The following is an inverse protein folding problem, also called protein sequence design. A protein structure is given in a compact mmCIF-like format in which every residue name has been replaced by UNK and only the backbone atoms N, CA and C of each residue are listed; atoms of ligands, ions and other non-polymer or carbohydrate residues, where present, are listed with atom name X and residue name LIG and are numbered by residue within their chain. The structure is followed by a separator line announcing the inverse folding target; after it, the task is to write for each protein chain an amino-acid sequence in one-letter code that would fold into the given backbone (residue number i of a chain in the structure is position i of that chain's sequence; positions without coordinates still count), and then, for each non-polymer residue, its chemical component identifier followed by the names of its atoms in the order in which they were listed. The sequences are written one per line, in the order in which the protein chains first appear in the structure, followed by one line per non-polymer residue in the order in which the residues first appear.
data_IF_664826919966
#
_entry.id   IF_664826919966
#
_cell.length_a   1.000
_cell.length_b   1.000
_cell.length_c   1.000
_cell.angle_alpha   90.00
_cell.angle_beta   90.00
_cell.angle_gamma   90.00
#
_symmetry.space_group_name_H-M   'P 1'
#
loop_
_entity.id
_entity.type
_entity.pdbx_description
1 polymer ?
#
# COMPACT_ATOMS: atom_id res chain seq x y z
N UNK A 1 14.28 5.56 -11.17
CA UNK A 1 13.96 4.88 -9.92
C UNK A 1 14.66 3.18 -9.98
N UNK A 2 15.63 2.87 -8.83
CA UNK A 2 15.89 1.11 -9.50
C UNK A 2 14.43 0.47 -9.02
N UNK A 3 14.66 -0.54 -9.23
CA UNK A 3 14.00 -1.77 -9.22
C UNK A 3 12.25 -1.31 -9.10
N UNK A 4 11.78 -0.29 -9.55
CA UNK A 4 10.35 -0.19 -9.57
C UNK A 4 9.81 -0.69 -10.87
N UNK A 5 8.66 -2.00 -10.38
CA UNK A 5 8.21 -2.91 -11.54
C UNK A 5 6.59 -2.70 -11.71
N UNK A 6 6.07 -3.28 -12.57
CA UNK A 6 4.70 -3.03 -12.84
C UNK A 6 4.42 -4.49 -13.33
N UNK A 7 3.15 -4.73 -12.21
CA UNK A 7 1.64 -5.70 -12.86
C UNK A 7 0.68 -4.82 -14.01
N UNK A 8 0.18 -5.59 -14.67
CA UNK A 8 -1.17 -4.78 -15.29
C UNK A 8 -2.24 -5.68 -14.82
N UNK A 9 -3.03 -5.29 -14.30
CA UNK A 9 -4.05 -5.61 -13.21
C UNK A 9 -5.51 -5.43 -14.25
N UNK A 10 -6.32 -6.60 -15.37
CA UNK A 10 -7.18 -6.48 -16.04
C UNK A 10 -8.78 -6.91 -15.55
N UNK A 11 -9.88 -5.61 -15.50
CA UNK A 11 -11.02 -6.08 -15.02
C UNK A 11 -11.49 -5.96 -13.94
N UNK A 12 -10.90 -5.35 -13.06
CA UNK A 12 -10.76 -5.27 -11.76
C UNK A 12 -12.56 -4.41 -11.05
N UNK A 13 -12.69 -5.08 -10.57
CA UNK A 13 -14.27 -4.77 -10.12
C UNK A 13 -14.20 -4.24 -8.43
N UNK A 14 -14.37 -2.82 -8.23
CA UNK A 14 -14.65 -2.42 -7.07
C UNK A 14 -15.76 -2.49 -5.72
N UNK A 15 -15.84 -2.17 -4.80
CA UNK A 15 -16.68 -2.65 -4.27
C UNK A 15 -18.17 -1.86 -4.56
N UNK A 16 -17.97 -0.55 -5.29
CA UNK A 16 -19.06 0.20 -5.47
C UNK A 16 -19.55 0.03 -6.87
N UNK A 17 -19.41 -1.63 -6.95
CA UNK A 17 -20.19 -1.62 -8.44
C UNK A 17 -18.96 -1.71 -9.84
N UNK A 18 -18.25 -0.52 -9.63
CA UNK A 18 -17.31 -0.15 -11.31
C UNK A 18 -16.40 -0.86 -11.46
N UNK A 19 -16.30 -1.08 -13.06
CA UNK A 19 -14.99 -2.31 -13.17
C UNK A 19 -13.97 -1.23 -13.52
N UNK A 20 -12.68 -0.99 -13.70
CA UNK A 20 -11.91 -0.60 -14.21
C UNK A 20 -11.16 -1.92 -15.57
N UNK A 21 -11.17 -1.38 -16.94
CA UNK A 21 -10.53 -2.26 -17.60
C UNK A 21 -9.22 -2.54 -17.48
N UNK A 22 -8.41 -1.49 -16.45
CA UNK A 22 -7.13 -1.92 -16.00
C UNK A 22 -6.43 -1.10 -15.33
N UNK A 23 -5.72 -1.58 -14.45
CA UNK A 23 -5.08 -0.97 -13.50
C UNK A 23 -3.21 -1.34 -13.35
N UNK A 24 -2.25 -0.16 -13.59
CA UNK A 24 -1.40 -0.43 -13.14
C UNK A 24 -0.44 -0.47 -11.74
N UNK A 25 -0.50 -1.49 -11.41
CA UNK A 25 0.10 -1.83 -10.01
C UNK A 25 1.17 -1.52 -10.11
N UNK A 26 2.64 -1.13 -9.28
CA UNK A 26 3.62 -0.48 -9.20
C UNK A 26 4.04 -1.20 -7.95
N UNK A 27 5.16 -1.80 -7.73
CA UNK A 27 5.83 -2.63 -6.39
C UNK A 27 7.36 -2.65 -6.67
N UNK A 28 8.08 -2.45 -5.46
CA UNK A 28 9.37 -2.77 -5.36
C UNK A 28 9.58 -4.27 -4.83
N UNK A 29 10.60 -5.05 -4.92
CA UNK A 29 11.30 -6.19 -3.89
C UNK A 29 12.55 -5.89 -3.47
N UNK A 30 12.80 -6.38 -2.06
CA UNK A 30 13.86 -5.94 -1.59
C UNK A 30 14.50 -7.49 -1.08
N UNK A 31 15.88 -7.73 -0.92
CA UNK A 31 16.48 -8.73 0.07
C UNK A 31 16.27 -9.65 -1.19
N UNK A 32 15.95 -11.14 -0.33
CA UNK A 32 16.18 -12.76 -0.88
C UNK A 32 15.10 -12.61 -2.57
N UNK A 33 15.66 -13.38 -3.57
CA UNK A 33 14.63 -13.78 -4.29
C UNK A 33 13.10 -14.34 -4.34
N UNK A 34 12.27 -13.86 -4.85
CA UNK A 34 10.85 -14.44 -4.37
C UNK A 34 11.16 -16.31 -4.52
N UNK A 35 10.28 -16.86 -3.47
CA UNK A 35 10.74 -17.97 -3.45
C UNK A 35 11.67 -18.89 -2.84
N UNK A 36 12.85 -18.02 -2.65
CA UNK A 36 13.71 -18.20 -1.24
C UNK A 36 14.40 -17.86 0.37
N UNK A 37 12.68 -17.13 0.32
CA UNK A 37 12.96 -17.02 1.83
C UNK A 37 11.45 -16.63 2.09
N UNK A 38 11.22 -16.28 3.66
CA UNK A 38 9.69 -16.11 4.17
C UNK A 38 9.38 -14.38 3.40
N UNK A 39 8.15 -14.05 2.68
CA UNK A 39 7.60 -12.72 2.68
C UNK A 39 7.30 -12.10 3.40
N UNK A 40 7.27 -10.83 3.30
CA UNK A 40 7.04 -9.53 4.44
C UNK A 40 6.39 -8.75 3.16
N UNK A 41 5.62 -8.52 3.55
CA UNK A 41 4.38 -7.68 2.29
C UNK A 41 4.40 -6.25 3.44
N UNK A 42 5.17 -5.05 2.78
CA UNK A 42 4.99 -4.08 3.43
C UNK A 42 4.10 -2.68 2.55
N UNK A 43 3.03 -2.20 3.80
CA UNK A 43 2.36 -1.57 2.90
C UNK A 43 2.10 -0.11 3.65
N UNK A 44 2.41 1.05 2.69
CA UNK A 44 3.04 2.08 2.53
C UNK A 44 1.79 2.96 3.67
N UNK A 45 2.13 4.00 4.57
CA UNK A 45 1.10 5.10 5.14
C UNK A 45 0.45 5.88 3.64
N UNK A 46 -0.47 7.09 3.66
CA UNK A 46 -0.92 7.86 2.95
C UNK A 46 0.07 8.51 1.83
N UNK A 47 0.77 8.67 1.91
CA UNK A 47 1.91 9.59 1.92
C UNK A 47 3.52 9.41 1.16
N UNK A 48 3.37 7.69 1.82
CA UNK A 48 3.93 7.04 1.31
C UNK A 48 4.75 6.30 -0.18
N UNK A 49 5.40 5.55 -0.12
CA UNK A 49 5.48 4.86 -1.42
C UNK A 49 6.37 3.21 -0.93
N UNK A 50 6.40 2.45 -2.21
CA UNK A 50 7.10 1.24 -2.09
C UNK A 50 8.73 1.10 -1.92
N UNK A 51 9.32 2.27 -2.17
CA UNK A 51 10.43 2.41 -1.55
C UNK A 51 11.14 2.29 -0.35
N UNK A 52 10.77 1.23 0.19
CA UNK A 52 10.79 0.81 1.99
C UNK A 52 11.91 0.81 2.62
N UNK A 53 13.17 0.73 1.85
CA UNK A 53 14.93 0.33 1.94
C UNK A 53 15.43 -0.03 1.04
N UNK A 54 17.31 0.90 1.75
CA UNK A 54 18.31 1.28 0.69
C UNK A 54 17.87 1.95 0.37
N UNK A 55 18.52 2.42 -0.51
CA UNK A 55 19.05 4.16 -0.72
C UNK A 55 17.59 5.04 -0.90
N UNK A 56 17.64 6.02 0.31
CA UNK A 56 16.25 6.95 0.34
C UNK A 56 14.85 6.07 0.76
N UNK A 57 15.30 4.94 1.29
CA UNK A 57 14.02 3.74 1.96
C UNK A 57 13.54 4.62 2.96
N UNK A 58 12.15 4.92 3.15
CA UNK A 58 11.37 5.51 4.39
C UNK A 58 11.85 4.68 5.73
N UNK A 59 11.93 3.73 5.36
CA UNK A 59 11.60 2.65 7.27
C UNK A 59 13.29 2.21 6.85
N UNK A 60 14.89 2.70 6.69
CA UNK A 60 15.47 2.34 6.93
C UNK A 60 15.97 1.82 8.23
N UNK A 61 15.63 2.02 9.46
CA UNK A 61 15.68 1.91 10.81
C UNK A 61 15.26 0.81 10.85
N UNK A 62 14.28 0.32 10.33
CA UNK A 62 13.17 -1.61 10.66
C UNK A 62 13.86 -2.23 9.37
N UNK A 63 13.88 -1.79 8.26
CA UNK A 63 13.90 -2.83 7.11
C UNK A 63 15.55 -2.59 6.18
N UNK A 64 15.95 -3.92 6.08
CA UNK A 64 18.03 -3.68 5.70
C UNK A 64 18.27 -4.83 6.13
N UNK A 65 19.76 -4.87 5.63
CA UNK A 65 20.83 -5.95 6.09
C UNK A 65 20.88 -5.37 7.99
N UNK A 66 20.85 -6.92 8.95
CA UNK A 66 20.90 -6.91 10.17
C UNK A 66 20.12 -6.23 10.81
N UNK A 67 18.95 -5.56 10.41
CA UNK A 67 17.78 -4.25 10.83
C UNK A 67 16.74 -5.81 11.45
N UNK A 68 15.45 -5.56 11.88
CA UNK A 68 14.18 -6.54 12.42
C UNK A 68 13.84 -7.47 11.46
N UNK A 69 13.32 -6.56 10.13
CA UNK A 69 12.88 -6.95 9.01
C UNK A 69 14.95 -7.31 7.81
N UNK A 70 15.27 -8.45 8.49
CA UNK A 70 16.34 -8.28 7.87
C UNK A 70 16.31 -8.73 6.43
N UNK A 71 17.03 -8.09 5.45
CA UNK A 71 16.70 -8.28 4.08
C UNK A 71 17.40 -9.57 3.50
N UNK A 72 18.37 -10.44 4.29
CA UNK A 72 19.57 -11.56 4.50
C UNK A 72 18.74 -12.56 4.73
N UNK A 73 17.58 -12.74 5.32
CA UNK A 73 16.35 -13.75 5.48
C UNK A 73 14.94 -13.45 5.24
N UNK A 74 14.75 -12.49 4.62
CA UNK A 74 13.42 -12.08 4.28
C UNK A 74 13.67 -11.41 2.71
N UNK A 75 12.49 -12.38 1.90
CA UNK A 75 11.76 -11.37 0.63
C UNK A 75 10.61 -9.97 0.99
N UNK A 76 11.00 -8.97 0.99
CA UNK A 76 10.01 -7.75 1.15
C UNK A 76 9.61 -7.40 -0.19
N UNK A 77 8.37 -7.21 -0.21
CA UNK A 77 7.79 -6.81 -1.35
C UNK A 77 6.74 -5.48 -0.83
N UNK A 78 6.74 -4.58 -1.25
CA UNK A 78 6.18 -3.41 -1.00
C UNK A 78 5.39 -2.09 -2.47
N UNK A 79 4.30 -2.88 -2.43
CA UNK A 79 3.12 -2.36 -3.70
C UNK A 79 2.95 -0.79 -3.13
N UNK A 80 2.67 -0.12 -4.33
CA UNK A 80 2.46 1.45 -4.28
C UNK A 80 0.53 1.40 -4.42
N UNK A 81 -0.17 2.20 -3.67
CA UNK A 81 -1.19 2.54 -3.49
C UNK A 81 -1.40 3.01 -4.65
N UNK A 82 -2.80 2.29 -5.95
CA UNK A 82 -2.74 2.91 -6.76
C UNK A 82 -3.26 4.73 -6.72
N UNK A 83 -2.46 5.00 -7.71
CA UNK A 83 -2.64 6.66 -8.14
C UNK A 83 -1.64 7.87 -7.43
N UNK A 84 -0.48 7.15 -6.69
CA UNK A 84 -0.02 7.96 -5.72
C UNK A 84 1.07 8.69 -6.51
N UNK A 85 1.30 8.21 -7.66
CA UNK A 85 2.25 9.17 -8.54
C UNK A 85 3.29 8.90 -8.63
N UNK A 86 3.88 7.78 -7.53
CA UNK A 86 5.33 7.19 -7.22
C UNK A 86 6.20 6.88 -8.34
N UNK A 87 5.62 6.61 -9.62
CA UNK A 87 6.65 6.13 -10.78
C UNK A 87 6.68 7.29 -11.77
N UNK A 88 5.94 8.73 -11.65
CA UNK A 88 6.28 10.21 -12.33
C UNK A 88 5.66 9.88 -13.71
N UNK A 89 4.98 9.26 -13.87
CA UNK A 89 3.74 9.16 -15.05
C UNK A 89 2.53 9.49 -15.33
N UNK A 90 2.29 10.72 -15.11
CA UNK A 90 0.77 11.27 -15.23
C UNK A 90 -0.15 10.64 -15.69
N UNK A 91 0.28 9.76 -16.70
CA UNK A 91 -0.25 8.50 -17.52
C UNK A 91 -1.04 7.47 -17.02
N UNK A 92 -0.69 7.07 -15.74
CA UNK A 92 -0.54 6.22 -14.38
C UNK A 92 -1.20 6.70 -13.27
N UNK A 93 -1.98 8.19 -13.42
CA UNK A 93 -2.94 8.36 -12.37
C UNK A 93 -3.87 7.83 -12.62
N UNK A 94 -4.63 7.55 -11.47
CA UNK A 94 -5.80 7.34 -11.53
C UNK A 94 -7.07 8.46 -11.07
N UNK A 95 -7.83 8.78 -11.99
CA UNK A 95 -8.28 10.00 -11.88
C UNK A 95 -9.62 9.82 -10.68
N UNK A 96 -10.14 8.35 -10.46
CA UNK A 96 -10.96 7.89 -9.64
C UNK A 96 -10.47 7.50 -8.53
N UNK A 97 -9.40 7.64 -8.18
CA UNK A 97 -8.42 7.36 -6.79
C UNK A 97 -10.01 7.70 -6.10
N UNK A 98 -10.57 8.42 -5.83
CA UNK A 98 -11.99 8.39 -4.33
C UNK A 98 -13.17 6.99 -4.70
N UNK A 99 -13.16 6.39 -5.49
CA UNK A 99 -13.55 5.40 -5.56
C UNK A 99 -13.03 3.88 -5.11
N UNK A 100 -11.95 3.84 -4.68
CA UNK A 100 -10.92 3.04 -4.23
C UNK A 100 -11.31 2.97 -2.80
N UNK A 101 -11.84 1.77 -2.31
CA UNK A 101 -11.95 1.54 -0.40
C UNK A 101 -10.48 0.95 -0.41
N UNK A 102 -10.29 0.77 0.89
CA UNK A 102 -9.56 0.29 1.43
C UNK A 102 -9.17 -1.28 1.38
N UNK A 103 -10.51 -1.79 1.06
CA UNK A 103 -10.68 -3.55 0.92
C UNK A 103 -10.42 -3.58 -0.72
N UNK A 104 -11.09 -2.51 -1.44
CA UNK A 104 -10.10 -3.06 -2.62
C UNK A 104 -8.73 -2.69 -3.17
N UNK A 105 -8.02 -1.71 -2.70
CA UNK A 105 -6.48 -1.77 -2.43
C UNK A 105 -6.25 -3.12 -1.75
N UNK A 106 -6.34 -3.44 -0.83
CA UNK A 106 -6.16 -5.09 -0.17
C UNK A 106 -6.58 -6.02 -1.13
N UNK A 107 -7.77 -5.80 -2.12
CA UNK A 107 -7.78 -6.86 -3.34
C UNK A 107 -6.32 -6.88 -4.28
N UNK A 108 -6.59 -5.46 -4.36
CA UNK A 108 -5.37 -5.74 -5.46
C UNK A 108 -4.30 -5.93 -5.26
N UNK A 109 -3.77 -5.62 -4.21
CA UNK A 109 -2.75 -5.82 -3.78
C UNK A 109 -2.37 -8.02 -3.29
N UNK A 110 -3.81 -8.45 -3.47
CA UNK A 110 -3.37 -9.93 -3.21
C UNK A 110 -3.25 -10.42 -4.86
N UNK A 111 -3.96 -9.28 -5.76
CA UNK A 111 -3.89 -9.89 -7.02
C UNK A 111 -2.25 -9.82 -7.62
N UNK A 112 -1.95 -8.77 -6.52
CA UNK A 112 -0.27 -8.59 -7.38
C UNK A 112 0.31 -9.77 -6.80
N UNK A 113 0.22 -10.21 -5.28
CA UNK A 113 0.86 -11.48 -4.57
C UNK A 113 1.26 -12.44 -5.66
N UNK A 114 -0.44 -13.04 -5.75
CA UNK A 114 -0.95 -13.82 -7.06
C UNK A 114 -0.28 -14.11 -8.14
N UNK A 115 -0.49 -13.15 -8.96
CA UNK A 115 0.46 -13.29 -10.49
C UNK A 115 2.08 -13.13 -10.23
N UNK A 116 2.85 -13.01 -8.89
CA UNK A 116 3.58 -13.14 -8.36
C UNK A 116 3.99 -14.68 -7.63
N UNK A 117 3.20 -15.31 -7.97
CA UNK A 117 2.72 -17.01 -7.61
C UNK A 117 3.27 -17.20 -6.37
N UNK A 118 2.65 -15.71 -5.22
CA UNK A 118 2.99 -16.07 -3.76
C UNK A 118 1.30 -16.12 -3.32
N UNK A 119 1.62 -17.04 -2.29
CA UNK A 119 0.06 -17.47 -2.27
C UNK A 119 -0.27 -17.11 -0.34
N UNK A 120 1.00 -17.45 0.15
CA UNK A 120 1.00 -17.22 1.74
C UNK A 120 2.10 -16.13 1.92
N UNK A 121 1.94 -15.49 2.94
CA UNK A 121 3.06 -14.32 3.71
C UNK A 121 3.24 -14.52 5.00
N UNK A 122 4.53 -14.23 5.57
CA UNK A 122 5.00 -14.73 7.21
C UNK A 122 4.60 -13.54 7.75
N UNK A 123 4.54 -12.21 6.91
CA UNK A 123 3.95 -11.57 7.97
C UNK A 123 3.22 -10.11 6.38
N UNK A 124 2.68 -9.34 7.45
CA UNK A 124 1.81 -7.73 6.37
C UNK A 124 1.95 -6.93 7.38
N UNK A 125 2.76 -6.06 7.54
CA UNK A 125 3.10 -5.05 8.37
C UNK A 125 2.86 -3.33 7.28
N UNK A 126 2.12 -2.34 8.30
CA UNK A 126 2.04 -1.51 7.86
C UNK A 126 1.69 -0.42 8.58
N UNK A 127 1.64 0.89 8.15
CA UNK A 127 1.21 2.26 9.39
C UNK A 127 0.33 2.89 8.62
N UNK A 128 -0.45 3.35 9.74
CA UNK A 128 -1.55 4.46 9.08
C UNK A 128 -2.42 3.81 8.10
N UNK A 129 -2.90 4.17 6.89
CA UNK A 129 -3.42 3.37 5.47
C UNK A 129 -2.86 2.42 5.04
N UNK A 130 -1.76 2.44 5.56
CA UNK A 130 -0.80 0.70 5.01
C UNK A 130 -1.17 -0.22 6.57
N UNK A 131 -1.61 0.29 7.40
CA UNK A 131 -1.95 -0.49 8.90
C UNK A 131 -3.74 -1.01 8.29
N UNK A 132 -4.48 -0.37 7.98
CA UNK A 132 -5.93 -0.56 7.33
C UNK A 132 -5.86 -1.53 6.42
N UNK A 133 -4.80 -0.91 5.04
CA UNK A 133 -4.80 -2.08 4.54
C UNK A 133 -4.34 -3.48 4.60
N UNK A 134 -3.47 -3.55 5.97
CA UNK A 134 -2.92 -4.76 5.98
C UNK A 134 -4.10 -5.62 7.36
N UNK A 135 -5.11 -4.57 7.47
CA UNK A 135 -5.94 -5.78 8.35
C UNK A 135 -7.06 -5.98 7.11
N UNK A 136 -7.72 -5.38 6.51
CA UNK A 136 -8.23 -5.72 5.21
C UNK A 136 -7.71 -7.10 4.45
N UNK A 137 -6.66 -7.01 4.50
CA UNK A 137 -5.44 -8.21 3.65
C UNK A 137 -5.70 -9.45 4.28
N UNK A 138 -5.85 -9.04 6.06
CA UNK A 138 -5.71 -10.39 6.90
C UNK A 138 -7.51 -10.70 6.76
N UNK A 139 -8.24 -10.00 6.56
CA UNK A 139 -9.56 -10.10 6.65
C UNK A 139 -10.14 -10.89 5.37
N UNK A 140 -9.34 -10.46 4.36
CA UNK A 140 -9.81 -11.06 2.77
C UNK A 140 -9.53 -12.74 2.96
N UNK A 141 -8.10 -12.79 3.52
CA UNK A 141 -7.35 -14.34 3.40
C UNK A 141 -6.55 -14.82 4.52
N UNK A 142 -7.28 -14.86 5.98
CA UNK A 142 -7.17 -14.90 6.79
C UNK A 142 -5.81 -15.80 7.19
N UNK A 143 -6.07 -17.05 7.02
CA UNK A 143 -5.40 -18.20 6.82
C UNK A 143 -3.88 -17.77 6.09
N UNK A 144 -3.89 -17.14 5.31
CA UNK A 144 -2.60 -17.17 4.30
C UNK A 144 -1.12 -15.86 4.57
N UNK A 145 -1.90 -15.51 6.42
CA UNK A 145 -0.84 -14.44 7.13
C UNK A 145 -0.66 -14.59 8.15
N UNK A 146 0.86 -15.04 8.12
CA UNK A 146 1.12 -15.96 9.79
C UNK A 146 1.29 -14.49 10.66
N UNK A 147 1.77 -13.49 10.19
CA UNK A 147 1.67 -11.89 11.65
C UNK A 147 1.59 -10.90 11.00
N UNK A 148 0.53 -10.46 11.54
CA UNK A 148 -0.56 -9.01 10.86
C UNK A 148 0.11 -8.14 12.31
N UNK A 149 0.96 -7.52 11.47
CA UNK A 149 1.58 -5.85 12.29
C UNK A 149 1.01 -4.29 11.56
N UNK A 150 -0.40 -4.28 12.40
CA UNK A 150 -0.93 -2.79 11.65
C UNK A 150 -0.14 -2.11 12.69
N UNK A 151 0.51 -0.58 12.97
CA UNK A 151 0.92 0.25 13.74
C UNK A 151 -0.04 1.77 13.40
N UNK A 152 -0.10 2.16 14.40
CA UNK A 152 -0.86 3.25 14.21
C UNK A 152 -2.17 3.37 13.85
N UNK A 153 -2.87 2.37 13.54
CA UNK A 153 -4.45 2.15 12.62
C UNK A 153 -5.01 1.55 13.64
N UNK A 154 -6.24 1.54 13.10
CA UNK A 154 -7.49 0.47 13.83
C UNK A 154 -7.96 -0.18 12.91
N UNK A 155 -9.02 -1.45 13.21
CA UNK A 155 -9.53 -2.20 12.14
C UNK A 155 -11.28 -0.84 11.62
N UNK A 156 -11.23 -0.47 12.24
CA UNK A 156 -12.02 0.90 11.24
C UNK A 156 -11.73 2.44 12.10
N UNK A 157 -12.28 3.29 11.34
CA UNK A 157 -12.32 4.81 11.66
C UNK A 157 -12.69 5.06 12.67
N UNK A 158 -12.32 5.41 13.55
CA UNK A 158 -12.61 6.01 14.86
C UNK A 158 -13.81 7.52 14.90
N UNK A 159 -14.39 7.35 15.92
CA UNK A 159 -15.25 8.94 15.80
C UNK A 159 -14.58 9.81 15.80
N UNK A 160 -13.33 10.16 16.94
CA UNK A 160 -12.14 10.72 16.88
C UNK A 160 -11.46 11.24 15.32
N UNK A 161 -11.14 10.06 14.51
CA UNK A 161 -10.60 10.28 12.88
C UNK A 161 -11.13 10.98 12.34
N UNK A 162 -12.48 10.99 12.01
CA UNK A 162 -13.69 10.86 11.44
C UNK A 162 -14.06 12.13 11.92
N UNK A 163 -14.01 12.99 13.07
CA UNK A 163 -14.10 14.21 13.49
C UNK A 163 -12.77 15.37 13.08
N UNK A 164 -11.79 14.97 12.98
CA UNK A 164 -10.52 15.56 12.70
C UNK A 164 -10.66 15.58 10.82
N UNK A 165 -10.85 14.61 10.15
CA UNK A 165 -10.89 14.53 8.68
C UNK A 165 -12.26 15.71 8.66
N UNK A 166 -13.02 15.38 9.20
CA UNK A 166 -14.27 16.39 8.77
C UNK A 166 -13.92 18.07 8.71
N UNK A 167 -13.30 17.92 10.14
CA UNK A 167 -12.94 19.45 10.46
C UNK A 167 -11.55 19.79 9.66
N UNK A 168 -10.85 19.42 9.16
CA UNK A 168 -9.84 19.63 8.35
C UNK A 168 -10.53 20.19 6.67
N UNK A 169 -11.20 18.95 6.30
CA UNK A 169 -12.20 19.22 5.09
C UNK A 169 -12.96 20.47 5.36
N UNK A 170 -13.27 20.91 5.70
CA UNK A 170 -14.46 22.23 6.21
C UNK A 170 -13.32 23.15 6.04
N UNK A 171 -12.34 23.19 6.86
CA UNK A 171 -11.18 24.69 6.72
C UNK A 171 -10.56 24.44 5.64
N UNK A 172 -10.59 23.83 4.83
CA UNK A 172 -10.06 23.44 3.37
C UNK A 172 -11.17 23.91 2.34
N UNK A 173 -12.55 23.62 2.55
CA UNK A 173 -13.90 24.34 1.70
C UNK A 173 -14.02 25.37 1.84
N UNK A 174 -13.61 25.94 3.19
CA UNK A 174 -14.63 27.40 3.83
C UNK A 174 -13.29 28.44 3.64
N UNK A 175 -12.02 28.18 2.96
CA UNK A 175 -11.41 29.12 3.04
C UNK A 175 -11.45 30.03 2.17
N UNK A 176 -11.39 31.64 2.30
CA UNK A 176 -11.50 31.96 0.99
C UNK A 176 -10.10 32.31 0.09
N UNK A 177 -8.99 32.07 0.30
CA UNK A 177 -7.99 31.46 0.37
C UNK A 177 -7.84 30.59 -1.10
N UNK A 178 -7.00 30.93 -2.26
CA UNK A 178 -7.31 29.42 -2.95
C UNK A 178 -6.18 28.71 -2.53
N UNK A 179 -6.79 27.29 -2.56
CA UNK A 179 -6.00 26.11 -2.10
C UNK A 179 -4.52 26.41 -3.32
N UNK A 180 -3.62 26.60 -2.16
CA UNK A 180 -1.92 26.79 -3.30
C UNK A 180 -1.97 25.40 -3.14
N UNK A 181 -1.55 24.94 -4.44
CA UNK A 181 -1.60 23.53 -4.72
C UNK A 181 0.62 23.39 -4.33
N UNK A 182 0.49 23.15 -3.25
CA UNK A 182 1.90 23.09 -2.91
C UNK A 182 2.08 21.85 -3.11
N UNK A 183 2.42 21.36 -4.61
CA UNK A 183 3.15 19.73 -4.91
C UNK A 183 4.59 19.87 -4.31
#
# INVERSE_FOLDING_TARGET
MKNLERIQVFNFGLENGKQLANIPLFYQTFGLPIGTGPIVVVNHALTGNSNVTGENGWWNDLIGEHKTIDTHHFTVIAFNIPGNGFDNNFENLISSYQDFTIRDIARLFWEGLLYLQITDVFAVIGGSLGGAVAWEMAALLPKRIQNLIPIATDWKATDWVIANVLIQDQILNNSDDPIVDTR
#
